data_IF_592746748480
#
_entry.id   IF_592746748480
#
_cell.length_a   1.000
_cell.length_b   1.000
_cell.length_c   1.000
_cell.angle_alpha   90.00
_cell.angle_beta   90.00
_cell.angle_gamma   90.00
#
_symmetry.space_group_name_H-M   'P 1'
#
loop_
_entity.id
_entity.type
_entity.pdbx_description
1 polymer ?
#
# COMPACT_ATOMS: atom_id res chain seq x y z
N UNK A 1 -37.00 -11.09 1.33
CA UNK A 1 -37.20 -11.88 1.03
C UNK A 1 -35.94 -12.89 1.52
N UNK A 2 -35.79 -13.81 2.05
CA UNK A 2 -35.45 -14.65 2.32
C UNK A 2 -33.96 -15.20 0.75
N UNK A 3 -32.69 -14.77 0.71
CA UNK A 3 -32.04 -15.14 -0.47
C UNK A 3 -31.10 -16.35 0.29
N UNK A 4 -31.71 -17.91 -0.03
CA UNK A 4 -30.98 -18.87 0.28
C UNK A 4 -29.63 -19.17 -0.60
N UNK A 5 -28.97 -18.33 -1.66
CA UNK A 5 -27.52 -18.08 -1.97
C UNK A 5 -27.01 -17.73 -1.04
N UNK A 6 -27.53 -16.02 -0.74
CA UNK A 6 -26.76 -15.29 0.59
C UNK A 6 -26.54 -16.45 1.77
N UNK A 7 -27.13 -17.20 1.98
CA UNK A 7 -27.13 -18.18 3.39
C UNK A 7 -26.42 -19.47 2.96
N UNK A 8 -26.67 -19.76 2.14
CA UNK A 8 -25.69 -21.00 1.54
C UNK A 8 -24.07 -20.42 1.54
N UNK A 9 -24.10 -19.62 1.09
CA UNK A 9 -22.69 -18.46 1.35
C UNK A 9 -21.64 -17.90 2.48
N UNK A 10 -22.90 -17.65 3.06
CA UNK A 10 -22.31 -17.70 4.77
C UNK A 10 -22.25 -18.51 5.41
N UNK A 11 -23.30 -19.87 5.38
CA UNK A 11 -22.88 -21.18 6.02
C UNK A 11 -21.22 -21.64 5.51
N UNK A 12 -21.32 -21.76 4.05
CA UNK A 12 -19.82 -21.87 3.48
C UNK A 12 -18.81 -21.29 3.88
N UNK A 13 -18.42 -19.95 4.38
CA UNK A 13 -17.66 -19.31 4.65
C UNK A 13 -17.25 -19.71 6.05
N UNK A 14 -17.89 -19.57 7.16
CA UNK A 14 -17.66 -20.34 8.30
C UNK A 14 -17.30 -21.69 8.77
N UNK A 15 -17.64 -22.54 7.52
CA UNK A 15 -16.95 -23.98 7.43
C UNK A 15 -15.51 -23.99 6.84
N UNK A 16 -15.27 -23.08 5.88
CA UNK A 16 -14.25 -22.51 5.46
C UNK A 16 -12.77 -21.81 6.13
N UNK A 17 -13.72 -21.08 6.65
CA UNK A 17 -13.02 -20.72 7.67
C UNK A 17 -12.60 -22.00 9.19
N UNK A 18 -12.96 -22.34 9.72
CA UNK A 18 -12.65 -23.22 10.15
C UNK A 18 -11.35 -24.85 9.89
N UNK A 19 -11.94 -24.73 8.58
CA UNK A 19 -10.97 -25.67 8.01
C UNK A 19 -9.37 -25.29 7.54
N UNK A 20 -9.81 -23.64 7.10
CA UNK A 20 -8.44 -23.35 6.68
C UNK A 20 -7.40 -22.65 7.99
N UNK A 21 -8.22 -21.98 9.25
CA UNK A 21 -7.62 -22.18 10.73
C UNK A 21 -7.17 -23.68 11.34
N UNK A 22 -7.25 -24.53 10.85
CA UNK A 22 -7.01 -26.13 11.10
C UNK A 22 -6.17 -26.30 10.20
N UNK A 23 -5.72 -26.10 8.68
CA UNK A 23 -4.49 -25.88 8.14
C UNK A 23 -3.47 -25.25 8.27
N UNK A 24 -3.55 -23.74 8.58
CA UNK A 24 -2.79 -22.88 9.42
C UNK A 24 -1.98 -23.44 10.59
N UNK A 25 -3.31 -23.66 11.52
CA UNK A 25 -2.21 -24.75 12.41
C UNK A 25 -1.29 -25.24 12.21
N UNK A 26 -1.90 -26.36 11.66
CA UNK A 26 -1.11 -27.70 11.82
C UNK A 26 -0.02 -27.10 10.77
N UNK A 27 0.32 -26.05 9.43
CA UNK A 27 1.42 -25.57 8.62
C UNK A 27 1.94 -24.66 9.89
N UNK A 28 1.63 -24.20 11.21
CA UNK A 28 2.39 -23.73 11.76
C UNK A 28 3.43 -24.57 12.73
N UNK A 29 2.65 -25.44 13.11
CA UNK A 29 3.13 -25.98 14.51
C UNK A 29 3.72 -27.36 14.23
N UNK A 30 3.78 -27.99 12.46
CA UNK A 30 4.36 -28.64 11.95
C UNK A 30 6.05 -27.98 11.39
N UNK A 31 6.10 -26.84 11.36
CA UNK A 31 6.99 -26.26 10.78
C UNK A 31 7.32 -25.12 12.24
N UNK A 32 7.14 -25.21 13.22
CA UNK A 32 7.63 -24.41 14.41
C UNK A 32 8.97 -24.19 14.71
N UNK A 33 10.05 -24.76 14.82
CA UNK A 33 11.43 -24.77 14.71
C UNK A 33 11.95 -23.57 13.09
N UNK A 34 11.54 -23.86 12.30
CA UNK A 34 11.78 -22.97 11.24
C UNK A 34 11.52 -21.88 11.44
N UNK A 35 10.10 -21.74 12.14
CA UNK A 35 9.24 -20.43 12.01
C UNK A 35 10.10 -19.45 12.80
N UNK A 36 10.71 -20.36 14.02
CA UNK A 36 11.45 -19.36 15.22
C UNK A 36 12.38 -19.02 15.02
N UNK A 37 12.88 -20.10 14.44
CA UNK A 37 14.69 -19.49 13.60
C UNK A 37 14.40 -18.42 12.59
N UNK A 38 13.05 -18.10 11.93
CA UNK A 38 13.28 -17.11 10.53
C UNK A 38 13.77 -18.01 9.54
N UNK A 39 13.86 -19.40 9.43
CA UNK A 39 14.20 -20.13 8.24
C UNK A 39 13.56 -20.64 7.61
N UNK A 40 12.16 -20.44 8.16
CA UNK A 40 11.04 -20.73 7.05
C UNK A 40 10.81 -19.91 5.62
N UNK A 41 10.93 -20.15 4.45
CA UNK A 41 10.38 -19.48 3.63
C UNK A 41 9.04 -19.80 2.75
N UNK A 42 8.51 -20.01 3.57
CA UNK A 42 6.77 -20.35 2.77
C UNK A 42 5.72 -19.98 3.45
N UNK A 43 4.64 -19.70 3.05
CA UNK A 43 3.24 -19.73 3.75
C UNK A 43 2.51 -20.62 4.90
N UNK A 44 2.11 -20.37 5.60
CA UNK A 44 1.49 -21.77 6.69
C UNK A 44 0.40 -22.20 5.69
N UNK A 45 0.16 -22.47 4.88
CA UNK A 45 -0.50 -23.33 3.96
C UNK A 45 0.03 -24.18 2.92
N UNK A 46 1.29 -23.64 3.02
CA UNK A 46 2.30 -24.66 1.78
C UNK A 46 2.58 -26.22 2.29
N UNK A 47 2.06 -26.87 1.21
CA UNK A 47 1.91 -28.96 2.12
C UNK A 47 0.84 -29.12 3.10
N UNK A 48 0.20 -27.71 3.40
CA UNK A 48 -1.38 -28.44 3.73
C UNK A 48 -2.60 -28.97 3.21
N UNK A 49 -3.22 -28.97 3.55
CA UNK A 49 -4.76 -29.55 2.51
C UNK A 49 -5.41 -28.32 2.17
N UNK A 50 -5.15 -27.12 3.10
CA UNK A 50 -5.74 -25.99 2.62
C UNK A 50 -5.24 -24.98 1.35
N UNK A 51 -3.52 -25.67 0.66
CA UNK A 51 -2.92 -25.38 -0.08
C UNK A 51 -3.87 -24.74 -1.67
N UNK A 52 -4.53 -26.51 -1.69
CA UNK A 52 -5.12 -26.33 -3.21
C UNK A 52 -6.23 -25.49 -3.11
N UNK A 53 -7.11 -25.14 -2.06
CA UNK A 53 -8.24 -24.08 -1.75
C UNK A 53 -7.75 -22.89 -2.08
N UNK A 54 -6.57 -22.23 -1.32
CA UNK A 54 -6.53 -21.20 -1.68
C UNK A 54 -5.94 -20.57 -2.54
N UNK A 55 -5.29 -21.59 -3.51
CA UNK A 55 -5.09 -21.20 -4.88
C UNK A 55 -6.00 -21.36 -6.11
N UNK A 56 -7.22 -22.02 -5.66
CA UNK A 56 -8.47 -21.97 -6.41
C UNK A 56 -9.10 -20.95 -6.18
N UNK A 57 -9.54 -20.23 -4.69
CA UNK A 57 -9.88 -18.98 -4.42
C UNK A 57 -9.40 -17.80 -5.31
N UNK A 58 -7.86 -17.79 -5.43
CA UNK A 58 -7.06 -17.16 -5.86
C UNK A 58 -7.12 -16.60 -7.16
N UNK A 59 -7.02 -17.85 -7.85
CA UNK A 59 -7.42 -17.87 -9.57
C UNK A 59 -8.58 -17.69 -9.62
N UNK A 60 -10.06 -18.07 -9.20
CA UNK A 60 -11.41 -17.93 -9.06
C UNK A 60 -11.29 -16.18 -9.25
N UNK A 61 -10.70 -15.24 -8.17
CA UNK A 61 -10.24 -13.75 -7.82
C UNK A 61 -9.81 -13.37 -9.06
N UNK A 62 -8.68 -13.76 -9.41
CA UNK A 62 -7.76 -13.41 -10.57
C UNK A 62 -8.76 -13.32 -11.76
N UNK A 63 -8.88 -14.65 -12.42
CA UNK A 63 -10.09 -14.61 -13.45
C UNK A 63 -11.45 -14.02 -13.61
N UNK A 64 -12.02 -13.65 -12.64
CA UNK A 64 -13.42 -13.34 -12.30
C UNK A 64 -13.93 -11.84 -12.04
N UNK A 65 -12.99 -11.45 -10.86
CA UNK A 65 -12.84 -10.02 -10.06
C UNK A 65 -11.59 -9.34 -11.11
N UNK A 66 -10.57 -9.61 -10.75
CA UNK A 66 -9.38 -8.73 -10.86
C UNK A 66 -9.23 -8.30 -12.68
N UNK A 67 -9.50 -9.43 -13.52
CA UNK A 67 -9.40 -9.03 -14.64
C UNK A 67 -10.67 -8.61 -15.54
N UNK A 68 -11.67 -7.43 -14.70
CA UNK A 68 -12.24 -6.56 -15.00
C UNK A 68 -11.96 -5.98 -15.51
N UNK A 69 -12.47 -5.22 -16.42
CA UNK A 69 -12.56 -4.04 -17.26
C UNK A 69 -12.43 -2.85 -16.45
N UNK A 70 -13.67 -2.73 -15.16
CA UNK A 70 -13.70 -1.62 -14.16
C UNK A 70 -12.95 -1.16 -13.47
N UNK A 71 -11.87 -2.75 -12.99
CA UNK A 71 -11.09 -2.64 -11.95
C UNK A 71 -9.91 -2.13 -12.76
N UNK A 72 -9.74 -2.31 -13.97
CA UNK A 72 -8.33 -2.10 -14.60
C UNK A 72 -8.53 -0.67 -15.35
N UNK A 73 -9.66 -0.51 -15.81
CA UNK A 73 -9.74 1.68 -15.98
C UNK A 73 -9.48 2.07 -14.34
N UNK A 74 -9.90 1.76 -13.29
CA UNK A 74 -10.03 2.47 -11.80
C UNK A 74 -8.17 2.57 -11.60
N UNK A 75 -7.58 1.18 -11.96
CA UNK A 75 -6.23 1.15 -11.73
C UNK A 75 -5.24 1.96 -12.72
N UNK A 76 -5.88 2.24 -14.02
CA UNK A 76 -5.31 3.15 -14.75
C UNK A 76 -5.05 4.40 -14.44
N UNK A 77 -6.69 4.74 -13.45
CA UNK A 77 -6.53 6.26 -13.38
C UNK A 77 -5.63 6.86 -11.65
N UNK A 78 -5.67 5.82 -11.07
CA UNK A 78 -5.01 5.79 -10.20
C UNK A 78 -3.41 5.73 -10.23
N UNK A 79 -3.02 5.16 -11.16
CA UNK A 79 -1.68 5.32 -11.53
C UNK A 79 -0.90 6.77 -11.84
N UNK A 80 -2.00 6.88 -12.85
CA UNK A 80 -1.75 8.71 -13.66
C UNK A 80 -1.80 9.84 -12.45
N UNK A 81 -2.87 9.31 -11.40
CA UNK A 81 -2.98 10.27 -9.87
C UNK A 81 -1.47 9.98 -9.45
N UNK A 82 -1.44 8.87 -9.14
CA UNK A 82 0.31 8.41 -8.27
C UNK A 82 0.64 9.20 -8.85
N UNK A 83 1.01 9.50 -10.15
CA UNK A 83 2.73 9.56 -11.02
C UNK A 83 2.85 11.13 -10.98
N UNK A 84 1.40 11.42 -10.97
CA UNK A 84 1.72 13.19 -11.02
C UNK A 84 1.61 14.10 -9.62
N UNK A 85 1.33 13.02 -8.75
CA UNK A 85 1.44 13.80 -7.23
C UNK A 85 3.07 13.54 -6.66
N UNK A 86 3.34 11.88 -7.46
CA UNK A 86 4.76 11.54 -7.19
C UNK A 86 5.84 13.26 -7.75
N UNK A 87 5.30 13.48 -9.19
CA UNK A 87 6.23 14.11 -9.59
C UNK A 87 6.46 15.56 -8.98
N UNK A 88 4.60 16.23 -8.68
CA UNK A 88 4.52 17.58 -8.02
C UNK A 88 5.76 17.78 -6.62
N UNK A 89 5.28 16.37 -5.77
CA UNK A 89 5.95 16.46 -4.53
C UNK A 89 7.42 16.25 -4.45
N UNK A 90 8.33 15.30 -5.50
CA UNK A 90 9.52 15.04 -5.65
C UNK A 90 9.89 16.20 -5.99
N UNK A 91 9.68 16.86 -7.25
CA UNK A 91 10.23 18.14 -7.38
C UNK A 91 9.95 19.27 -6.28
N UNK A 92 9.06 19.48 -5.74
CA UNK A 92 9.03 20.48 -4.91
C UNK A 92 10.52 20.29 -3.63
N UNK A 93 10.51 19.27 -3.34
CA UNK A 93 11.63 18.71 -2.20
C UNK A 93 12.67 18.89 -2.53
N UNK A 94 13.28 18.70 -4.22
CA UNK A 94 14.53 18.44 -4.20
C UNK A 94 15.87 19.32 -3.84
N UNK A 95 15.13 21.21 -3.65
CA UNK A 95 15.67 21.50 -3.06
C UNK A 95 15.22 22.17 -1.57
N UNK A 96 14.44 21.33 -0.92
CA UNK A 96 13.76 22.07 0.49
C UNK A 96 15.12 21.55 1.46
N UNK A 97 15.28 22.19 2.53
CA UNK A 97 16.24 22.55 3.51
C UNK A 97 17.66 22.40 3.04
N UNK A 98 17.67 23.25 2.04
CA UNK A 98 19.24 23.48 0.92
C UNK A 98 19.61 25.15 1.42
N UNK A 99 20.65 25.54 0.68
CA UNK A 99 20.38 27.45 1.09
C UNK A 99 20.34 27.62 -0.60
N UNK A 100 19.75 26.69 -1.41
CA UNK A 100 18.81 26.96 -2.52
C UNK A 100 17.44 27.76 -2.19
N UNK A 101 17.13 28.90 -2.97
CA UNK A 101 15.62 29.37 -2.22
C UNK A 101 14.71 28.46 -3.40
N UNK A 102 13.61 28.24 -2.72
CA UNK A 102 12.87 27.37 -2.99
C UNK A 102 11.58 28.10 -3.99
N UNK A 103 10.90 28.39 -4.89
CA UNK A 103 10.07 29.16 -5.83
C UNK A 103 8.52 29.18 -4.63
N UNK A 104 8.01 29.95 -5.09
CA UNK A 104 7.10 30.08 -4.34
C UNK A 104 5.32 28.73 -4.09
N UNK A 105 5.58 28.04 -5.11
CA UNK A 105 4.86 27.07 -5.75
C UNK A 105 5.48 25.87 -4.84
N UNK A 106 6.81 25.80 -4.84
CA UNK A 106 7.48 24.22 -4.41
C UNK A 106 7.36 24.86 -2.46
N UNK A 107 7.61 26.25 -2.08
CA UNK A 107 6.79 26.22 -0.85
C UNK A 107 5.61 25.82 -0.22
N UNK A 108 4.94 26.12 -1.16
CA UNK A 108 3.24 25.67 -0.69
C UNK A 108 2.91 24.11 -1.30
N UNK A 109 3.41 23.49 -2.12
CA UNK A 109 3.58 22.17 -2.07
C UNK A 109 4.32 21.66 -1.26
N UNK A 110 5.25 21.84 -0.82
CA UNK A 110 5.83 21.64 0.93
C UNK A 110 5.16 21.97 2.09
N UNK A 111 4.06 22.93 1.75
CA UNK A 111 3.17 23.06 3.01
C UNK A 111 2.14 22.08 3.08
N UNK A 112 1.70 21.26 1.82
CA UNK A 112 0.76 20.24 2.21
C UNK A 112 1.12 19.11 2.70
N UNK A 113 2.78 18.85 3.15
CA UNK A 113 2.88 17.63 3.44
C UNK A 113 2.92 18.08 4.98
N UNK A 114 2.30 16.93 6.11
CA UNK A 114 2.02 17.50 7.55
C UNK A 114 3.02 17.63 8.23
N UNK A 115 3.29 18.92 9.39
CA UNK A 115 4.32 18.40 10.36
C UNK A 115 5.30 17.48 10.68
N UNK A 116 4.37 16.63 11.10
CA UNK A 116 4.92 14.77 11.51
C UNK A 116 5.43 14.87 10.41
N UNK A 117 5.82 14.28 9.13
CA UNK A 117 6.41 13.94 8.16
C UNK A 117 7.81 14.83 8.12
N UNK A 118 7.64 16.14 7.91
CA UNK A 118 8.57 17.21 8.05
C UNK A 118 9.37 17.01 9.43
N UNK A 119 9.03 16.95 10.31
CA UNK A 119 9.80 16.74 12.19
C UNK A 119 10.13 15.24 11.58
N UNK A 120 10.25 14.42 11.14
CA UNK A 120 10.81 12.98 11.08
C UNK A 120 11.49 13.45 10.26
N UNK A 121 11.40 13.88 9.04
CA UNK A 121 12.88 14.00 8.26
C UNK A 121 13.52 15.34 8.64
N UNK A 122 13.60 16.33 9.51
CA UNK A 122 14.48 17.09 10.22
C UNK A 122 15.53 15.85 11.38
N UNK A 123 14.49 15.84 12.04
CA UNK A 123 15.60 14.96 13.52
C UNK A 123 16.13 13.85 12.30
N UNK A 124 15.76 12.70 11.11
CA UNK A 124 16.70 12.02 10.69
C UNK A 124 17.99 12.58 9.80
N UNK A 125 17.67 14.16 9.10
CA UNK A 125 18.83 14.75 8.63
C UNK A 125 19.89 15.42 8.89
N UNK A 126 19.66 15.46 10.65
CA UNK A 126 20.45 16.42 11.11
C UNK A 126 21.86 15.52 11.32
N UNK A 127 22.93 16.25 10.72
CA UNK A 127 24.23 16.35 10.75
C UNK A 127 24.27 15.28 9.33
N UNK A 128 23.36 14.69 8.82
CA UNK A 128 23.94 13.94 7.25
C UNK A 128 24.58 15.35 6.22
N UNK A 129 25.30 14.24 5.36
CA UNK A 129 25.34 15.25 4.16
C UNK A 129 24.28 15.07 2.85
N UNK A 130 24.59 15.70 1.94
CA UNK A 130 23.60 16.32 1.12
C UNK A 130 22.93 15.26 0.28
N UNK A 131 23.96 14.08 0.22
CA UNK A 131 23.49 12.47 -0.74
C UNK A 131 22.35 12.30 0.15
N UNK A 132 22.52 12.04 1.33
CA UNK A 132 21.89 11.48 2.94
C UNK A 132 20.38 11.96 3.13
N UNK A 133 20.88 13.64 2.83
CA UNK A 133 19.40 14.48 2.74
C UNK A 133 18.68 14.15 1.70
N UNK A 134 19.15 14.63 0.27
CA UNK A 134 18.33 14.14 -0.64
C UNK A 134 17.52 12.66 -0.30
N UNK A 135 17.95 11.65 -0.24
CA UNK A 135 17.27 10.32 0.11
C UNK A 135 16.62 10.46 1.28
N UNK A 136 16.40 10.94 2.27
CA UNK A 136 15.35 11.45 3.19
C UNK A 136 13.94 12.15 2.74
N UNK A 137 14.80 13.11 1.60
CA UNK A 137 13.23 14.03 1.30
C UNK A 137 13.01 13.18 0.10
N UNK A 138 13.41 12.34 -0.63
CA UNK A 138 12.57 11.34 -1.16
C UNK A 138 11.41 10.30 -0.49
N UNK A 139 12.56 9.84 0.46
CA UNK A 139 11.53 9.46 1.27
C UNK A 139 10.19 10.02 2.41
N UNK A 140 10.62 11.65 2.56
CA UNK A 140 9.57 12.59 3.24
C UNK A 140 8.38 12.12 2.17
N UNK A 141 8.35 12.48 1.15
CA UNK A 141 7.69 12.13 -0.16
C UNK A 141 6.98 10.73 0.20
N UNK A 142 7.52 9.86 -0.57
CA UNK A 142 6.82 8.41 -0.47
C UNK A 142 6.13 8.17 0.93
N UNK A 143 6.35 8.42 2.02
CA UNK A 143 5.74 8.50 3.27
C UNK A 143 4.60 8.86 2.96
N UNK A 144 4.69 10.43 2.90
CA UNK A 144 3.89 11.56 2.78
C UNK A 144 2.27 10.79 1.47
N UNK A 145 3.20 10.59 0.31
CA UNK A 145 2.22 9.82 -0.75
C UNK A 145 1.37 8.43 -0.29
N UNK A 146 2.05 6.92 0.38
CA UNK A 146 2.01 6.25 0.69
C UNK A 146 0.76 5.74 2.27
N UNK A 147 1.38 7.54 2.66
CA UNK A 147 -0.12 7.38 3.74
C UNK A 147 -1.21 8.49 3.34
N UNK A 148 -1.42 8.46 1.85
CA UNK A 148 -3.06 9.32 1.50
C UNK A 148 -3.85 7.97 1.70
N UNK A 149 -5.49 8.62 1.81
CA UNK A 149 -6.19 7.40 1.45
C UNK A 149 -6.66 7.67 0.11
N UNK A 150 -7.27 6.51 -1.01
CA UNK A 150 -7.92 6.92 -2.19
C UNK A 150 -8.24 8.50 -2.25
N UNK A 151 -9.10 8.42 -1.33
CA UNK A 151 -10.41 9.59 -1.33
C UNK A 151 -9.44 11.01 -1.21
N UNK A 152 -8.32 10.96 -0.37
CA UNK A 152 -7.67 12.37 -0.23
C UNK A 152 -6.69 12.12 -1.31
N UNK A 153 -6.21 11.44 -2.06
CA UNK A 153 -5.07 11.41 -3.03
C UNK A 153 -6.18 12.08 -4.35
N UNK A 154 -7.10 11.70 -4.13
CA UNK A 154 -8.05 11.95 -5.22
C UNK A 154 -8.05 13.75 -5.65
N UNK A 155 -8.69 13.94 -4.48
CA UNK A 155 -9.31 15.24 -3.92
C UNK A 155 -7.86 16.35 -4.25
N UNK A 156 -7.04 15.60 -3.37
CA UNK A 156 -5.44 16.61 -4.01
C UNK A 156 -5.23 16.47 -5.50
N UNK A 157 -5.57 15.36 -5.94
CA UNK A 157 -4.96 15.64 -7.29
C UNK A 157 -5.79 16.62 -8.16
N UNK A 158 -7.41 16.61 -8.09
CA UNK A 158 -8.19 17.34 -8.73
C UNK A 158 -7.85 18.59 -8.04
N UNK A 159 -7.24 18.68 -7.37
CA UNK A 159 -7.57 20.14 -6.54
C UNK A 159 -6.29 21.19 -7.18
N UNK A 160 -4.99 20.50 -7.39
CA UNK A 160 -3.75 20.15 -8.26
C UNK A 160 -4.11 20.56 -9.59
N UNK A 161 -4.49 20.34 -10.52
CA UNK A 161 -5.06 20.26 -11.55
C UNK A 161 -6.26 21.38 -11.90
N UNK A 162 -6.80 22.14 -10.93
CA UNK A 162 -7.79 22.66 -11.01
C UNK A 162 -9.25 21.91 -11.71
N UNK A 163 -9.58 21.00 -11.61
CA UNK A 163 -10.28 20.23 -11.81
C UNK A 163 -11.60 20.06 -10.77
N UNK A 164 -12.73 20.62 -11.12
CA UNK A 164 -13.82 20.43 -10.23
C UNK A 164 -14.71 19.16 -10.18
#
# INVERSE_FOLDING_TARGET
MRNPESYALKNWIVRVQGFLINCATFGFTSNYEAIMSGTYKKDLFYGTFGEQLMDLLGRMAYENVFCSRDIYRMEISESVMLDFLMDQFVGAVLYYDTDHPLGTIDERLVSFISDNYRNAYRLQAEGKNEAEKLYLRLLLVTDFVCGMTDGYAKRLYQEMKAML
#
